data_IF_417855899834
#
_entry.id   IF_417855899834
#
_cell.length_a   1.000
_cell.length_b   1.000
_cell.length_c   1.000
_cell.angle_alpha   90.00
_cell.angle_beta   90.00
_cell.angle_gamma   90.00
#
_symmetry.space_group_name_H-M   'P 1'
#
loop_
_entity.id
_entity.type
_entity.pdbx_description
1 polymer ?
#
# COMPACT_ATOMS: atom_id res chain seq x y z
N UNK A 1 31.81 -5.62 24.15
CA UNK A 1 30.39 -6.63 24.17
C UNK A 1 29.46 -5.75 23.04
N UNK A 2 29.88 -6.65 21.50
CA UNK A 2 28.34 -6.37 20.84
C UNK A 2 27.40 -6.81 21.30
N UNK A 3 26.67 -5.81 21.48
CA UNK A 3 24.60 -5.88 22.21
C UNK A 3 24.16 -6.42 20.69
N UNK A 4 24.04 -7.32 20.54
CA UNK A 4 23.46 -8.74 19.31
C UNK A 4 21.96 -7.81 19.81
N UNK A 5 21.90 -7.27 18.79
CA UNK A 5 20.14 -6.89 18.96
C UNK A 5 19.18 -8.15 18.94
N UNK A 6 18.14 -8.37 19.49
CA UNK A 6 17.30 -9.59 19.32
C UNK A 6 16.43 -9.55 17.76
N UNK A 7 16.33 -10.76 17.38
CA UNK A 7 15.26 -10.83 16.33
C UNK A 7 14.20 -9.85 16.12
N UNK A 8 13.31 -9.61 17.16
CA UNK A 8 12.48 -8.89 17.68
C UNK A 8 12.97 -7.45 17.60
N UNK A 9 13.96 -6.54 17.58
CA UNK A 9 14.37 -5.61 17.47
C UNK A 9 15.48 -5.17 16.71
N UNK A 10 15.77 -5.83 15.57
CA UNK A 10 16.01 -6.09 14.21
C UNK A 10 14.53 -5.69 13.35
N UNK A 11 13.70 -6.98 13.55
CA UNK A 11 12.00 -6.34 12.61
C UNK A 11 11.65 -5.71 13.07
N UNK A 12 11.90 -4.85 14.31
CA UNK A 12 11.01 -3.87 14.70
C UNK A 12 11.34 -2.70 15.41
N UNK A 13 12.50 -2.04 14.76
CA UNK A 13 13.18 -1.11 15.45
C UNK A 13 12.71 0.11 15.62
N UNK A 14 11.69 0.39 15.29
CA UNK A 14 10.55 1.06 15.75
C UNK A 14 10.06 1.30 17.26
N UNK A 15 9.76 0.21 17.39
CA UNK A 15 9.22 -0.16 18.74
C UNK A 15 9.80 -1.01 20.10
N UNK A 16 11.13 -0.88 19.84
CA UNK A 16 12.36 -0.75 21.00
C UNK A 16 12.40 -0.03 22.28
N UNK A 17 11.98 -0.43 23.15
CA UNK A 17 11.99 0.37 24.19
C UNK A 17 12.94 0.63 24.85
N UNK A 18 14.53 0.37 24.55
CA UNK A 18 15.64 1.35 25.38
C UNK A 18 16.08 2.39 24.22
N UNK A 19 15.69 2.71 23.68
CA UNK A 19 15.25 4.13 22.71
C UNK A 19 16.02 5.11 23.99
N UNK A 20 17.04 5.95 23.71
CA UNK A 20 16.87 7.34 24.05
C UNK A 20 15.75 8.70 23.83
N UNK A 21 15.56 9.24 24.56
CA UNK A 21 14.67 10.35 24.51
C UNK A 21 14.45 11.24 23.28
N UNK A 22 16.08 11.81 22.71
CA UNK A 22 16.30 12.15 22.29
C UNK A 22 16.01 11.33 20.34
N UNK A 23 16.56 10.11 20.35
CA UNK A 23 16.00 9.67 19.13
C UNK A 23 14.80 8.77 19.27
N UNK A 24 13.89 8.97 20.23
CA UNK A 24 12.62 8.93 20.45
C UNK A 24 11.95 10.23 19.35
N UNK A 25 11.99 11.46 20.24
CA UNK A 25 11.22 12.64 20.00
C UNK A 25 11.85 12.94 18.09
N UNK A 26 12.79 12.68 17.75
CA UNK A 26 13.49 12.63 16.53
C UNK A 26 12.79 11.76 15.57
N UNK A 27 12.35 10.17 15.74
CA UNK A 27 11.54 9.51 14.85
C UNK A 27 10.17 9.89 14.71
N UNK A 28 9.84 10.23 15.89
CA UNK A 28 8.02 10.53 15.97
C UNK A 28 8.09 12.06 15.23
N UNK A 29 8.85 13.25 15.24
CA UNK A 29 9.14 14.15 14.08
C UNK A 29 8.82 13.64 12.79
N UNK A 30 10.14 12.44 12.69
CA UNK A 30 10.22 12.13 11.30
C UNK A 30 8.74 11.17 10.60
N UNK A 31 8.31 10.30 11.42
CA UNK A 31 6.72 10.14 10.89
C UNK A 31 5.80 11.30 10.54
N UNK A 32 5.79 12.52 11.61
CA UNK A 32 5.31 13.51 11.01
C UNK A 32 5.38 14.45 9.87
N UNK A 33 6.36 14.38 9.73
CA UNK A 33 7.17 14.61 8.13
C UNK A 33 6.50 13.91 7.11
N UNK A 34 6.62 12.45 7.26
CA UNK A 34 6.59 11.92 6.48
C UNK A 34 5.21 11.57 6.27
N UNK A 35 4.14 11.73 6.84
CA UNK A 35 3.09 11.48 6.98
C UNK A 35 2.22 12.84 5.39
N UNK A 36 3.23 14.27 5.82
CA UNK A 36 2.98 15.08 4.95
C UNK A 36 3.41 15.17 3.50
N UNK A 37 4.88 13.94 3.53
CA UNK A 37 5.05 13.54 2.12
C UNK A 37 4.37 12.92 1.23
N UNK A 38 3.94 11.85 2.66
CA UNK A 38 2.84 10.57 1.36
C UNK A 38 1.61 11.21 1.31
N UNK A 39 0.97 11.89 2.06
CA UNK A 39 -0.79 12.56 1.45
C UNK A 39 -0.57 13.45 0.23
N UNK A 40 1.07 14.52 -0.25
CA UNK A 40 1.41 15.01 -1.28
C UNK A 40 1.29 13.89 -2.54
N UNK A 41 1.55 12.70 -1.95
CA UNK A 41 1.67 11.79 -2.67
C UNK A 41 0.86 11.21 -3.07
N UNK A 42 0.10 10.62 -2.49
CA UNK A 42 -1.15 10.30 -2.42
C UNK A 42 -2.09 11.00 -3.28
N UNK A 43 -2.07 12.55 -3.37
CA UNK A 43 -2.93 12.99 -4.40
C UNK A 43 -2.50 13.17 -5.52
N UNK A 44 -1.46 13.30 -5.73
CA UNK A 44 -0.83 12.53 -7.00
C UNK A 44 -1.20 11.29 -7.85
N UNK A 45 -1.11 10.49 -6.58
CA UNK A 45 -1.64 9.36 -7.43
C UNK A 45 -3.45 9.45 -7.30
N UNK A 46 -3.89 9.97 -6.79
CA UNK A 46 -5.64 10.16 -7.23
C UNK A 46 -5.53 11.27 -8.61
N UNK A 47 -5.16 11.78 -8.64
CA UNK A 47 -4.69 12.41 -9.98
C UNK A 47 -4.81 11.69 -11.03
N UNK A 48 -3.72 10.71 -11.10
CA UNK A 48 -2.90 10.06 -11.77
C UNK A 48 -4.26 9.04 -12.39
N UNK A 49 -5.04 8.66 -11.12
CA UNK A 49 -6.70 7.23 -11.33
C UNK A 49 -7.49 8.35 -12.06
N UNK A 50 -7.78 9.92 -11.44
CA UNK A 50 -9.02 10.41 -12.19
C UNK A 50 -8.57 10.77 -13.55
N UNK A 51 -7.16 11.05 -13.35
CA UNK A 51 -7.18 11.25 -15.61
C UNK A 51 -6.49 10.57 -15.95
N UNK A 52 -5.14 10.02 -15.79
CA UNK A 52 -4.29 9.56 -16.84
C UNK A 52 -4.79 7.71 -16.88
N UNK A 53 -4.97 7.31 -16.04
CA UNK A 53 -4.72 5.62 -16.09
C UNK A 53 -5.98 5.57 -16.36
N UNK A 54 -7.52 6.00 -15.60
CA UNK A 54 -8.64 6.15 -16.47
C UNK A 54 -8.94 6.15 -17.86
N UNK A 55 -8.10 6.54 -18.80
CA UNK A 55 -8.45 6.83 -19.79
C UNK A 55 -8.29 5.94 -20.99
N UNK A 56 -7.77 4.77 -20.87
CA UNK A 56 -7.61 3.44 -22.01
C UNK A 56 -9.22 3.01 -21.85
N UNK A 57 -9.74 2.52 -20.70
CA UNK A 57 -10.91 2.21 -20.55
C UNK A 57 -12.51 3.24 -19.94
N UNK A 58 -12.22 4.18 -20.11
CA UNK A 58 -12.78 5.16 -19.76
C UNK A 58 -13.80 5.00 -18.37
N UNK A 59 -12.70 4.48 -17.42
CA UNK A 59 -13.08 3.81 -16.07
C UNK A 59 -12.80 5.31 -14.67
N UNK A 60 -13.08 6.45 -15.46
CA UNK A 60 -13.28 7.97 -14.52
C UNK A 60 -13.80 8.05 -13.14
N UNK A 61 -14.98 7.08 -12.78
CA UNK A 61 -15.71 6.98 -11.70
C UNK A 61 -15.03 6.31 -10.79
N UNK A 62 -14.44 5.31 -11.13
CA UNK A 62 -13.38 4.14 -10.06
C UNK A 62 -12.30 5.46 -9.78
N UNK A 63 -12.07 5.73 -10.45
CA UNK A 63 -10.57 6.99 -10.46
C UNK A 63 -11.35 8.00 -9.72
N UNK A 64 -12.33 8.71 -9.68
CA UNK A 64 -12.56 9.94 -9.00
C UNK A 64 -13.28 9.89 -7.87
N UNK A 65 -14.30 8.99 -8.32
CA UNK A 65 -15.11 8.44 -6.69
C UNK A 65 -13.95 7.46 -5.70
N UNK A 66 -13.84 6.44 -6.71
CA UNK A 66 -12.85 5.56 -5.63
C UNK A 66 -11.55 6.22 -4.81
N UNK A 67 -10.74 6.67 -5.94
CA UNK A 67 -10.00 7.47 -5.86
C UNK A 67 -9.74 8.56 -4.38
N UNK A 68 -11.37 9.29 -5.11
CA UNK A 68 -11.46 10.34 -3.85
C UNK A 68 -11.84 9.49 -2.71
N UNK A 69 -12.66 8.58 -2.04
CA UNK A 69 -12.73 8.49 -1.36
C UNK A 69 -11.26 7.98 -0.31
N UNK A 70 -10.80 6.99 -1.04
CA UNK A 70 -9.77 6.51 -0.67
C UNK A 70 -8.54 7.49 0.06
N UNK A 71 -8.41 8.34 -1.03
CA UNK A 71 -7.69 9.96 -0.24
C UNK A 71 -8.10 10.18 0.68
N UNK A 72 -9.37 10.40 0.65
CA UNK A 72 -9.67 11.17 1.75
C UNK A 72 -9.95 10.69 2.86
N UNK A 73 -10.08 9.30 3.06
CA UNK A 73 -9.69 8.64 4.27
C UNK A 73 -8.49 8.55 4.93
N UNK A 74 -7.74 8.64 3.90
CA UNK A 74 -5.87 8.44 4.32
C UNK A 74 -5.72 9.98 4.08
N UNK A 75 -6.34 11.35 4.06
CA UNK A 75 -5.79 12.87 4.40
C UNK A 75 -7.25 12.92 6.08
N UNK A 76 -7.88 12.30 6.44
CA UNK A 76 -8.48 12.41 7.71
C UNK A 76 -7.99 11.76 8.72
N UNK A 77 -7.13 10.79 8.07
CA UNK A 77 -6.49 9.53 9.35
C UNK A 77 -5.39 10.65 9.47
N UNK A 78 -4.85 11.24 8.61
CA UNK A 78 -3.27 12.09 8.70
C UNK A 78 -3.94 13.17 9.67
N UNK A 79 -4.91 13.47 9.10
CA UNK A 79 -5.34 15.36 10.08
C UNK A 79 -5.42 14.99 11.43
N UNK A 80 -6.24 13.70 12.05
CA UNK A 80 -6.68 13.56 12.82
C UNK A 80 -5.94 13.52 14.15
N UNK A 81 -4.56 12.43 13.58
CA UNK A 81 -3.26 12.14 14.37
C UNK A 81 -2.16 11.63 13.52
N UNK A 82 -1.60 13.24 13.27
CA UNK A 82 -0.11 13.19 12.28
C UNK A 82 1.08 12.35 13.14
N UNK A 83 1.82 11.47 12.33
CA UNK A 83 2.82 10.38 12.60
C UNK A 83 2.04 9.23 13.71
N UNK A 84 0.68 9.20 13.77
CA UNK A 84 0.70 8.11 14.90
C UNK A 84 0.71 6.72 13.68
N UNK A 85 0.51 5.54 14.97
CA UNK A 85 0.74 4.24 13.95
C UNK A 85 -0.92 4.30 12.99
N UNK A 86 -1.77 4.77 13.32
CA UNK A 86 -3.30 4.60 12.72
C UNK A 86 -2.62 5.51 11.48
N UNK A 87 -2.10 6.65 11.41
CA UNK A 87 -2.23 7.38 10.42
C UNK A 87 -1.33 6.84 9.23
N UNK A 88 -0.05 6.10 9.82
CA UNK A 88 1.04 4.96 8.99
C UNK A 88 0.21 4.32 8.52
N UNK A 89 -0.84 3.42 9.16
CA UNK A 89 -1.03 2.23 9.06
C UNK A 89 -2.57 2.56 7.83
N UNK A 90 -2.90 3.45 7.78
CA UNK A 90 -3.85 3.89 6.62
C UNK A 90 -3.49 4.64 5.70
N UNK A 91 -2.35 5.19 5.74
CA UNK A 91 -1.74 5.87 4.37
C UNK A 91 -1.04 4.39 3.86
N UNK A 92 -0.18 3.70 4.39
CA UNK A 92 0.31 2.53 3.71
C UNK A 92 -1.06 1.80 2.98
N UNK A 93 -2.17 1.19 3.55
CA UNK A 93 -3.58 0.72 3.33
C UNK A 93 -3.72 1.31 1.50
N UNK A 94 -3.79 3.15 1.81
CA UNK A 94 -4.59 3.48 0.94
C UNK A 94 -3.47 3.66 -0.74
N UNK A 95 -2.04 3.33 -0.51
CA UNK A 95 -1.36 3.10 -1.48
C UNK A 95 -1.64 1.91 -2.23
N UNK A 96 -2.27 0.56 -1.43
CA UNK A 96 -2.54 -0.43 -2.17
C UNK A 96 -3.54 -0.51 -2.39
N UNK A 97 -4.97 0.46 -2.27
CA UNK A 97 -6.03 0.82 -2.87
C UNK A 97 -5.52 1.42 -4.07
N UNK A 98 -4.59 2.42 -4.28
CA UNK A 98 -4.59 3.51 -5.66
C UNK A 98 -4.06 1.73 -6.36
N UNK A 99 -2.93 0.92 -6.07
CA UNK A 99 -2.77 -0.35 -6.47
C UNK A 99 -3.66 -0.96 -7.24
N UNK A 100 -4.67 -0.91 -6.89
CA UNK A 100 -5.66 -2.47 -7.06
C UNK A 100 -6.83 -1.05 -8.02
N UNK A 101 -7.09 -0.30 -7.67
CA UNK A 101 -6.99 0.81 -8.82
C UNK A 101 -6.52 0.79 -10.14
N UNK A 102 -5.41 1.21 -9.49
CA UNK A 102 -4.77 1.02 -10.94
C UNK A 102 -4.91 -0.19 -12.59
N UNK A 103 -4.69 -1.52 -11.43
CA UNK A 103 -4.49 -2.97 -11.93
C UNK A 103 -6.29 -3.05 -12.58
N UNK A 104 -7.49 -2.30 -12.03
CA UNK A 104 -8.74 -2.37 -12.42
C UNK A 104 -8.84 -1.75 -13.25
N UNK A 105 -8.54 -0.37 -13.31
CA UNK A 105 -8.15 0.66 -14.08
C UNK A 105 -7.46 0.16 -15.45
N UNK A 106 -6.54 -0.67 -15.72
CA UNK A 106 -5.90 -1.26 -16.79
C UNK A 106 -6.70 -3.14 -17.37
N UNK A 107 -7.52 -3.28 -16.49
CA UNK A 107 -7.88 -4.68 -16.91
C UNK A 107 -7.23 -5.76 -16.31
N UNK A 108 -6.21 -5.42 -15.41
CA UNK A 108 -5.20 -6.76 -14.52
C UNK A 108 -4.08 -6.89 -15.50
N UNK A 109 -3.88 -5.32 -15.98
CA UNK A 109 -2.61 -5.56 -16.99
C UNK A 109 -1.10 -6.01 -14.96
N UNK A 110 -0.36 -6.43 -15.76
CA UNK A 110 0.80 -6.44 -15.24
C UNK A 110 1.99 -5.67 -14.95
N UNK A 111 2.08 -4.55 -15.47
CA UNK A 111 2.42 -3.44 -15.44
C UNK A 111 2.25 -2.75 -14.22
N UNK A 112 1.31 -2.80 -13.87
CA UNK A 112 0.66 -1.45 -13.10
C UNK A 112 0.85 -2.67 -11.76
N UNK A 113 1.05 -3.79 -11.75
CA UNK A 113 1.24 -4.56 -10.63
C UNK A 113 2.67 -4.17 -10.00
N UNK A 114 3.50 -3.64 -10.55
CA UNK A 114 5.10 -3.16 -10.51
C UNK A 114 4.66 -2.22 -9.64
N UNK A 115 3.24 -0.96 -9.34
CA UNK A 115 3.35 -0.14 -8.97
C UNK A 115 2.94 -0.80 -7.04
N UNK A 116 2.74 -1.83 -6.63
CA UNK A 116 2.50 -2.51 -5.38
C UNK A 116 4.31 -2.47 -5.22
N UNK A 117 4.89 -3.10 -5.23
CA UNK A 117 6.48 -2.76 -5.22
C UNK A 117 7.07 -1.73 -5.18
N UNK A 118 6.84 -0.45 -6.18
CA UNK A 118 6.87 0.96 -5.91
C UNK A 118 6.31 1.64 -4.70
N UNK A 119 5.34 1.26 -4.29
CA UNK A 119 4.51 1.84 -3.12
C UNK A 119 5.19 1.39 -1.70
N UNK A 120 5.38 -0.48 -1.59
CA UNK A 120 6.22 -0.61 -0.45
C UNK A 120 6.99 0.17 -0.31
N UNK A 121 7.85 0.27 -1.20
CA UNK A 121 9.54 1.46 -1.66
C UNK A 121 9.43 2.80 -0.81
N UNK A 122 8.34 2.96 -1.04
CA UNK A 122 8.19 4.25 -0.58
C UNK A 122 7.86 4.31 1.02
N UNK A 123 6.93 3.09 1.60
CA UNK A 123 7.14 2.73 2.97
C UNK A 123 8.04 2.97 3.62
N UNK A 124 9.40 2.88 3.22
CA UNK A 124 10.44 2.52 3.51
C UNK A 124 11.04 3.95 4.43
N UNK A 125 10.50 4.92 4.20
CA UNK A 125 10.96 6.21 4.75
C UNK A 125 10.06 6.46 6.02
N UNK A 126 9.24 5.53 5.99
CA UNK A 126 8.59 5.39 7.89
C UNK A 126 9.73 5.10 8.70
N UNK A 127 10.48 4.02 8.57
CA UNK A 127 10.84 3.08 9.32
C UNK A 127 10.56 2.44 10.68
N UNK A 128 9.24 1.69 9.92
CA UNK A 128 8.31 1.10 10.79
C UNK A 128 7.60 0.49 9.51
N UNK A 129 7.82 -0.83 10.30
CA UNK A 129 7.36 -2.15 9.78
C UNK A 129 5.64 -1.79 9.32
N UNK A 130 5.15 -1.40 10.75
CA UNK A 130 3.44 -1.25 10.61
C UNK A 130 2.41 -0.95 9.51
N UNK A 131 3.51 0.39 8.99
CA UNK A 131 2.30 0.74 7.38
C UNK A 131 2.99 -0.66 6.22
N UNK A 132 4.25 -0.66 5.94
CA UNK A 132 4.71 -2.00 5.05
C UNK A 132 3.53 -3.22 5.26
N UNK A 133 3.28 -3.95 6.91
CA UNK A 133 2.33 -4.78 6.85
C UNK A 133 0.83 -4.47 6.54
N UNK A 134 0.24 -3.25 6.61
CA UNK A 134 -0.78 -2.67 6.75
C UNK A 134 -1.39 -2.92 4.55
N UNK A 135 0.23 -1.99 4.43
CA UNK A 135 -0.10 -2.44 2.61
C UNK A 135 -0.13 -3.89 2.25
N UNK A 136 1.25 -4.97 2.62
CA UNK A 136 0.83 -5.81 2.21
C UNK A 136 0.15 -6.98 2.60
N UNK A 137 -0.79 -6.72 3.62
CA UNK A 137 -2.20 -7.16 4.08
C UNK A 137 -3.44 -6.38 3.01
N UNK A 138 -3.11 -5.23 2.97
CA UNK A 138 -4.82 -5.01 2.16
C UNK A 138 -4.43 -5.75 1.06
N UNK A 139 -2.79 -5.60 -0.07
CA UNK A 139 -3.14 -5.75 -1.54
C UNK A 139 -3.04 -7.16 -1.66
N UNK A 140 -2.81 -8.15 -0.50
CA UNK A 140 -3.28 -9.67 -0.72
C UNK A 140 -4.32 -9.91 -0.60
N UNK A 141 -5.40 -8.89 0.07
CA UNK A 141 -7.16 -9.22 0.73
C UNK A 141 -7.75 -8.78 -0.77
N UNK A 142 -6.95 -7.86 -1.71
CA UNK A 142 -7.36 -7.96 -3.10
C UNK A 142 -6.86 -8.18 -3.64
N UNK A 143 -5.91 -9.31 -3.75
CA UNK A 143 -5.80 -10.50 -5.03
C UNK A 143 -6.47 -11.45 -4.59
N UNK A 144 -7.12 -11.77 -3.66
CA UNK A 144 -7.83 -12.75 -3.02
C UNK A 144 -8.88 -12.77 -3.47
N UNK A 145 -9.65 -11.42 -3.34
CA UNK A 145 -10.82 -11.31 -3.12
C UNK A 145 -11.40 -11.21 -5.03
N UNK A 146 -10.15 -10.53 -5.56
CA UNK A 146 -10.24 -10.16 -7.08
C UNK A 146 -9.64 -11.04 -8.03
N UNK A 147 -9.16 -12.32 -7.42
CA UNK A 147 -9.26 -13.59 -8.55
C UNK A 147 -10.34 -14.26 -7.99
N UNK A 148 -11.19 -14.36 -7.01
CA UNK A 148 -11.98 -14.97 -6.71
C UNK A 148 -13.19 -14.28 -7.67
N UNK A 149 -13.40 -12.57 -7.19
CA UNK A 149 -14.37 -12.36 -8.52
C UNK A 149 -13.92 -12.46 -9.60
N UNK A 150 -13.04 -12.66 -10.17
CA UNK A 150 -12.86 -13.03 -11.60
C UNK A 150 -12.97 -14.68 -12.24
N UNK A 151 -12.29 -15.48 -11.34
CA UNK A 151 -12.87 -16.87 -11.58
C UNK A 151 -14.66 -17.13 -11.29
N UNK A 152 -14.83 -16.30 -10.97
CA UNK A 152 -16.49 -16.76 -11.36
C UNK A 152 -17.53 -15.38 -11.94
N UNK A 153 -16.49 -15.15 -12.89
CA UNK A 153 -16.88 -13.57 -13.43
C UNK A 153 -17.93 -12.67 -12.77
N UNK A 154 -17.41 -12.48 -12.49
CA UNK A 154 -18.51 -11.27 -11.46
C UNK A 154 -17.91 -10.12 -12.01
N UNK A 155 -18.74 -8.84 -12.24
CA UNK A 155 -18.73 -7.77 -12.94
C UNK A 155 -19.64 -6.53 -11.95
N UNK A 156 -19.01 -5.72 -12.12
CA UNK A 156 -19.84 -4.49 -11.16
C UNK A 156 -19.79 -3.20 -11.98
N UNK A 157 -21.46 -2.91 -12.65
CA UNK A 157 -21.65 -2.30 -13.55
C UNK A 157 -21.64 -2.32 -14.86
N UNK A 158 -21.17 -3.92 -15.46
CA UNK A 158 -20.82 -4.38 -16.76
C UNK A 158 -19.78 -4.32 -16.84
N UNK A 159 -18.49 -3.89 -15.73
CA UNK A 159 -17.37 -4.03 -16.24
C UNK A 159 -16.98 -5.15 -14.65
N UNK A 160 -16.02 -6.14 -15.96
CA UNK A 160 -15.85 -7.72 -15.36
C UNK A 160 -14.55 -6.68 -14.10
N UNK A 161 -14.32 -7.43 -12.85
CA UNK A 161 -13.70 -7.39 -11.67
C UNK A 161 -12.09 -8.30 -12.31
N UNK A 162 -10.96 -7.84 -12.27
CA UNK A 162 -9.89 -8.32 -12.93
C UNK A 162 -8.80 -7.73 -12.03
N UNK A 163 -7.84 -9.29 -11.75
CA UNK A 163 -6.88 -9.21 -11.14
C UNK A 163 -5.78 -9.45 -12.37
N UNK A 164 -5.73 -9.70 -13.21
CA UNK A 164 -4.97 -10.46 -13.94
C UNK A 164 -5.74 -10.39 -15.54
N UNK A 165 -4.78 -9.63 -16.55
CA UNK A 165 -5.20 -9.38 -18.13
C UNK A 165 -5.14 -11.27 -19.05
N UNK A 166 -3.88 -11.84 -18.12
CA UNK A 166 -3.34 -13.33 -18.77
C UNK A 166 -4.03 -14.51 -18.39
N UNK A 167 -4.39 -14.82 -17.35
CA UNK A 167 -5.61 -15.81 -17.01
C UNK A 167 -6.04 -15.68 -15.39
N UNK A 168 -6.54 -16.24 -14.54
CA UNK A 168 -6.70 -16.01 -13.12
C UNK A 168 -6.14 -17.51 -12.53
N UNK A 169 -5.91 -17.58 -11.69
CA UNK A 169 -5.14 -18.76 -10.68
C UNK A 169 -4.74 -18.70 -9.47
N UNK A 170 -4.94 -19.80 -8.18
CA UNK A 170 -4.09 -19.66 -6.76
C UNK A 170 -2.72 -19.75 -6.91
N UNK A 171 -2.18 -20.17 -8.33
CA UNK A 171 -0.70 -20.61 -8.96
C UNK A 171 -0.21 -18.87 -8.90
N UNK A 172 -0.60 -18.13 -9.79
CA UNK A 172 -0.27 -16.76 -10.25
C UNK A 172 -0.38 -15.71 -8.87
N UNK A 173 -1.73 -15.84 -8.03
CA UNK A 173 -1.51 -15.33 -6.36
C UNK A 173 -0.60 -15.51 -5.84
N UNK A 174 0.10 -16.86 -5.66
CA UNK A 174 0.93 -17.60 -4.76
C UNK A 174 2.34 -16.85 -5.06
N UNK A 175 2.61 -16.63 -6.52
CA UNK A 175 3.87 -16.06 -7.52
C UNK A 175 4.03 -14.87 -6.65
N UNK A 176 2.83 -13.43 -6.99
CA UNK A 176 3.00 -12.21 -6.26
C UNK A 176 3.10 -12.13 -5.07
N UNK A 177 2.04 -13.08 -3.93
CA UNK A 177 2.33 -12.66 -2.86
C UNK A 177 4.01 -12.87 -2.24
N UNK A 178 4.20 -14.38 -2.91
CA UNK A 178 5.71 -14.77 -2.96
C UNK A 178 7.00 -13.34 -3.00
N UNK A 179 7.01 -12.75 -3.84
CA UNK A 179 7.38 -11.48 -4.03
C UNK A 179 7.16 -10.39 -3.10
N UNK A 180 5.91 -10.23 -2.77
CA UNK A 180 5.46 -9.00 -1.74
C UNK A 180 5.88 -9.59 -0.07
N UNK A 181 6.07 -11.33 0.03
CA UNK A 181 6.55 -11.58 1.44
C UNK A 181 8.13 -10.95 1.59
N UNK A 182 8.50 -11.14 0.69
CA UNK A 182 10.06 -11.27 0.12
C UNK A 182 10.59 -9.61 0.82
N UNK A 183 10.32 -9.39 -0.05
CA UNK A 183 10.14 -7.37 -0.19
C UNK A 183 9.41 -6.86 1.34
N UNK A 184 8.71 -7.13 2.13
CA UNK A 184 8.33 -6.57 3.14
C UNK A 184 9.22 -7.59 4.11
N UNK A 185 9.59 -8.86 3.98
CA UNK A 185 10.53 -9.06 5.20
C UNK A 185 12.19 -8.63 4.86
N UNK A 186 12.55 -7.62 3.73
CA UNK A 186 13.69 -7.38 3.46
C UNK A 186 13.63 -5.88 4.18
N UNK A 187 12.52 -5.17 4.05
CA UNK A 187 12.21 -4.12 4.59
C UNK A 187 12.09 -3.80 5.96
N UNK A 188 11.64 -4.86 6.46
CA UNK A 188 11.45 -4.83 7.76
C UNK A 188 12.43 -4.78 8.78
N UNK A 189 13.93 -5.09 8.30
CA UNK A 189 15.44 -4.97 8.44
C UNK A 189 16.55 -3.75 8.34
N UNK A 190 15.59 -3.02 7.89
CA UNK A 190 16.28 -1.63 7.31
C UNK A 190 15.96 -0.57 8.15
#
# INVERSE_FOLDING_TARGET
MTNDLTLKQKLFPAYDAHKSDAVRTNLEQSFVDTDKFMIKLLLIHWIVAATISAVTYGTYLLGVVGGGLAFGLAYAGYKSNPGSVWSRITIGATFMVFSGIYIQQQMGQIEMHFHIFTALAFLIKYKDIAPVLSAATTIAVHHVLFNLAQTYDFALAGTPLLVFNYGCGWDIVAVHAAFVVIESAVISTI
#
